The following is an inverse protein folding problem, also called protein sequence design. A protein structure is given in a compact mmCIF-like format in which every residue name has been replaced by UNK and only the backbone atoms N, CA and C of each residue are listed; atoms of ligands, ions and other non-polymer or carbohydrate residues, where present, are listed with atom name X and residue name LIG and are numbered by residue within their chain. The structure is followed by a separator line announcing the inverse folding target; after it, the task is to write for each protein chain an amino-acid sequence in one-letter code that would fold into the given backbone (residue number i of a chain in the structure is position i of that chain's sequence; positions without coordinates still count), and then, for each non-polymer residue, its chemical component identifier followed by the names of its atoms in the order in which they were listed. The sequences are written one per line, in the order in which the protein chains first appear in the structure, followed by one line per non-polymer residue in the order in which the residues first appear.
data_IF_590505630925
#
_entry.id   IF_590505630925
#
_cell.length_a   1.000
_cell.length_b   1.000
_cell.length_c   1.000
_cell.angle_alpha   90.00
_cell.angle_beta   90.00
_cell.angle_gamma   90.00
#
_symmetry.space_group_name_H-M   'P 1'
#
loop_
_entity.id
_entity.type
_entity.pdbx_description
1 polymer ?
#
# COMPACT_ATOMS: atom_id res chain seq x y z
N UNK A 1 -20.54 13.80 -5.70
CA UNK A 1 -21.26 13.12 -6.68
C UNK A 1 -22.95 13.53 -6.82
N UNK A 2 -23.60 13.23 -8.10
CA UNK A 2 -24.49 13.51 -7.97
C UNK A 2 -25.74 13.28 -6.91
N UNK A 3 -25.83 12.29 -6.82
CA UNK A 3 -26.01 11.31 -5.52
C UNK A 3 -26.02 12.30 -4.09
N UNK A 4 -24.90 12.96 -4.22
CA UNK A 4 -24.91 13.41 -2.97
C UNK A 4 -25.15 14.79 -3.03
N UNK A 5 -25.00 15.39 -3.97
CA UNK A 5 -25.11 16.93 -4.36
C UNK A 5 -26.91 17.07 -3.94
N UNK A 6 -27.46 16.10 -4.66
CA UNK A 6 -28.70 15.99 -4.62
C UNK A 6 -29.62 15.78 -2.92
N UNK A 7 -28.89 14.67 -2.12
CA UNK A 7 -28.95 14.92 -0.88
C UNK A 7 -28.81 16.23 -0.18
N UNK A 8 -27.60 16.93 -0.43
CA UNK A 8 -27.02 18.35 -0.03
C UNK A 8 -28.35 19.21 0.10
N UNK A 9 -29.13 19.15 -1.52
CA UNK A 9 -29.78 20.69 -1.46
C UNK A 9 -31.21 20.58 -1.01
N UNK A 10 -31.34 19.27 -0.35
CA UNK A 10 -32.69 19.43 0.35
C UNK A 10 -33.82 19.22 -0.21
N UNK A 11 -33.93 18.91 -1.50
CA UNK A 11 -35.12 18.75 -2.21
C UNK A 11 -35.53 17.40 -2.15
N UNK A 12 -35.20 16.28 -1.58
CA UNK A 12 -36.21 14.70 -1.10
C UNK A 12 -36.42 14.52 0.22
N UNK A 13 -37.62 14.24 0.24
CA UNK A 13 -37.98 13.55 1.34
C UNK A 13 -37.09 12.43 2.43
N UNK A 14 -37.47 12.19 3.41
CA UNK A 14 -36.55 11.73 4.54
C UNK A 14 -36.47 10.25 3.69
N UNK A 15 -37.42 9.26 2.57
CA UNK A 15 -36.93 8.51 2.71
C UNK A 15 -36.12 8.41 1.18
N UNK A 16 -36.65 9.53 0.16
CA UNK A 16 -35.42 9.52 -0.91
C UNK A 16 -34.09 9.93 -0.21
N UNK A 17 -33.54 10.56 0.62
CA UNK A 17 -32.54 10.61 1.57
C UNK A 17 -31.68 9.53 2.11
N UNK A 18 -32.89 8.29 2.55
CA UNK A 18 -32.22 7.19 3.21
C UNK A 18 -31.92 5.84 1.78
N UNK A 19 -32.47 6.11 0.58
CA UNK A 19 -32.94 5.22 -0.15
C UNK A 19 -31.43 5.87 -0.94
N UNK A 20 -31.11 6.88 -0.98
CA UNK A 20 -29.26 7.82 -2.04
C UNK A 20 -28.68 7.05 -0.74
N UNK A 21 -28.48 7.45 0.25
CA UNK A 21 -27.49 6.94 1.56
C UNK A 21 -26.91 5.17 1.31
N UNK A 22 -28.49 4.49 1.38
CA UNK A 22 -27.88 3.26 1.33
C UNK A 22 -27.41 2.89 -0.07
N UNK A 23 -27.63 3.72 -1.15
CA UNK A 23 -26.69 3.15 -2.71
C UNK A 23 -25.21 3.68 -2.61
N UNK A 24 -25.05 4.64 -1.73
CA UNK A 24 -23.51 5.01 -1.68
C UNK A 24 -22.80 4.24 -0.55
N UNK A 25 -23.43 3.95 0.60
CA UNK A 25 -23.22 2.55 1.19
C UNK A 25 -22.26 1.51 0.69
N UNK A 26 -23.71 0.95 -0.20
CA UNK A 26 -23.23 -0.47 -0.92
C UNK A 26 -22.27 -0.34 -2.19
N UNK A 27 -22.01 0.88 -2.17
CA UNK A 27 -20.96 1.20 -3.58
C UNK A 27 -19.76 1.40 -2.94
N UNK A 28 -19.73 1.83 -1.21
CA UNK A 28 -18.01 1.60 -0.20
C UNK A 28 -18.40 0.20 0.07
N UNK A 29 -18.85 -0.54 0.16
CA UNK A 29 -18.83 -1.58 0.80
C UNK A 29 -18.41 -2.87 -0.51
N UNK A 30 -18.62 -2.23 -1.76
CA UNK A 30 -18.26 -3.08 -2.87
C UNK A 30 -16.74 -2.51 -3.54
N UNK A 31 -16.25 -1.53 -2.76
CA UNK A 31 -14.77 -1.29 -3.20
C UNK A 31 -13.97 -1.41 -1.68
N UNK A 32 -14.45 -1.61 -0.56
CA UNK A 32 -13.73 -2.52 0.46
C UNK A 32 -13.48 -4.03 0.27
N UNK A 33 -14.98 -4.30 -0.47
CA UNK A 33 -14.53 -6.08 -0.67
C UNK A 33 -13.12 -5.83 -1.84
N UNK A 34 -13.43 -5.67 -3.04
CA UNK A 34 -12.11 -5.44 -4.05
C UNK A 34 -11.24 -5.30 -3.26
N UNK A 35 -10.99 -4.04 -2.22
CA UNK A 35 -9.17 -4.23 -1.65
C UNK A 35 -9.18 -5.29 -0.74
N UNK A 36 -9.75 -5.65 -0.19
CA UNK A 36 -9.91 -7.34 0.82
C UNK A 36 -9.29 -8.23 0.03
N UNK A 37 -10.11 -8.32 -0.67
CA UNK A 37 -9.71 -9.48 -1.88
C UNK A 37 -8.75 -9.73 -2.96
N UNK A 38 -7.99 -8.06 -2.56
CA UNK A 38 -7.03 -7.69 -3.53
C UNK A 38 -5.49 -8.44 -3.04
N UNK A 39 -5.18 -9.44 -3.39
CA UNK A 39 -4.27 -10.18 -3.03
C UNK A 39 -3.33 -10.41 -4.45
N UNK A 40 -2.22 -9.97 -4.25
CA UNK A 40 -0.91 -10.31 -6.03
C UNK A 40 0.14 -11.27 -5.04
N UNK A 41 0.45 -12.83 -5.39
CA UNK A 41 1.32 -12.89 -4.72
C UNK A 41 1.77 -13.18 -3.34
N UNK A 42 1.04 -13.25 -2.48
CA UNK A 42 0.90 -12.95 -1.12
C UNK A 42 1.07 -11.59 -0.68
N UNK A 43 0.39 -10.74 -1.38
CA UNK A 43 0.81 -9.15 -1.58
C UNK A 43 -0.85 -8.84 -1.06
N UNK A 44 -1.08 -8.01 0.42
CA UNK A 44 -2.39 -7.30 0.94
C UNK A 44 -1.82 -6.17 0.49
N UNK A 45 -2.48 -5.90 -0.58
CA UNK A 45 -2.66 -4.11 -0.52
C UNK A 45 -4.07 -3.22 -0.16
N UNK A 46 -3.85 -2.53 0.82
CA UNK A 46 -5.17 -1.41 1.24
C UNK A 46 -5.23 -0.38 0.73
N UNK A 47 -5.83 0.54 0.15
CA UNK A 47 -6.11 2.15 0.41
C UNK A 47 -6.45 2.39 1.33
N UNK A 48 -5.42 3.19 2.11
CA UNK A 48 -5.48 3.59 3.74
C UNK A 48 -6.25 5.46 2.73
N UNK A 49 -7.60 5.38 2.93
CA UNK A 49 -7.68 6.60 2.98
C UNK A 49 -9.23 6.60 3.98
N UNK A 50 -9.28 7.58 4.89
CA UNK A 50 -10.09 7.93 6.00
C UNK A 50 -11.58 7.89 5.49
N UNK A 51 -12.29 6.63 5.97
CA UNK A 51 -13.55 7.12 4.93
C UNK A 51 -14.21 5.67 4.63
N UNK A 52 -13.43 4.03 4.51
CA UNK A 52 -13.50 3.03 4.00
C UNK A 52 -13.93 2.68 5.41
N UNK A 53 -15.34 1.63 5.39
CA UNK A 53 -15.82 1.46 6.40
C UNK A 53 -14.94 1.21 7.33
N UNK A 54 -14.46 1.83 8.69
CA UNK A 54 -14.23 1.04 9.95
C UNK A 54 -13.66 -0.08 10.62
N UNK A 55 -14.59 -1.25 9.60
CA UNK A 55 -14.51 -2.46 9.74
C UNK A 55 -12.85 -2.80 8.93
N UNK A 56 -12.65 -2.27 7.86
CA UNK A 56 -11.51 -2.40 7.40
C UNK A 56 -10.27 -2.39 8.03
N UNK A 57 -9.81 -1.01 9.16
CA UNK A 57 -9.16 -0.71 9.80
C UNK A 57 -9.41 -1.26 10.85
N UNK A 58 -10.42 -1.78 11.86
CA UNK A 58 -10.35 -2.82 12.67
C UNK A 58 -9.70 -4.34 12.54
N UNK A 59 -9.40 -5.03 11.61
CA UNK A 59 -8.91 -6.17 11.00
C UNK A 59 -7.54 -6.06 11.10
N UNK A 60 -7.06 -4.58 10.61
CA UNK A 60 -5.22 -3.81 11.03
C UNK A 60 -5.17 -3.87 12.02
N UNK A 61 -4.68 -4.70 12.92
CA UNK A 61 -3.80 -4.54 14.14
C UNK A 61 -2.70 -3.83 14.13
N UNK A 62 -2.34 -2.16 14.64
CA UNK A 62 -0.71 -2.52 14.24
C UNK A 62 0.11 -2.75 15.10
N UNK A 63 1.40 -3.29 14.84
CA UNK A 63 2.20 -3.78 16.14
C UNK A 63 2.82 -2.73 16.67
N UNK A 64 2.86 -2.72 17.67
CA UNK A 64 4.14 -1.72 18.68
C UNK A 64 5.32 -2.16 18.14
N UNK A 65 6.41 -0.89 18.45
CA UNK A 65 7.53 -0.92 17.90
C UNK A 65 8.04 -2.28 18.77
N UNK A 66 7.87 -2.14 19.71
CA UNK A 66 8.18 -3.48 21.20
C UNK A 66 7.72 -4.62 20.74
N UNK A 67 6.76 -4.79 20.38
CA UNK A 67 6.33 -6.35 19.73
C UNK A 67 6.52 -6.31 18.36
N UNK A 68 6.93 -5.60 17.22
CA UNK A 68 7.77 -6.13 16.09
C UNK A 68 9.12 -6.38 16.50
N UNK A 69 10.03 -5.83 17.39
CA UNK A 69 11.36 -6.41 17.51
C UNK A 69 11.30 -7.39 18.22
N UNK A 70 10.20 -7.81 18.85
CA UNK A 70 10.30 -9.04 19.86
C UNK A 70 9.99 -10.07 18.70
N UNK A 71 9.41 -9.65 17.63
CA UNK A 71 9.02 -10.88 16.44
C UNK A 71 10.22 -10.77 15.50
N UNK A 72 11.43 -10.18 15.26
CA UNK A 72 12.23 -10.52 14.79
C UNK A 72 12.10 -9.50 13.49
N UNK A 73 11.08 -7.98 13.76
CA UNK A 73 11.16 -7.00 12.54
C UNK A 73 12.44 -6.10 13.05
N UNK A 74 13.22 -5.87 11.81
CA UNK A 74 13.73 -4.49 11.32
C UNK A 74 13.05 -3.31 11.50
N UNK A 75 12.86 -2.36 12.42
CA UNK A 75 12.21 -1.20 12.04
C UNK A 75 12.68 -0.26 11.49
N UNK A 76 11.42 0.34 10.34
CA UNK A 76 11.48 1.34 9.20
C UNK A 76 10.64 2.75 9.52
N UNK A 77 11.72 3.77 9.86
CA UNK A 77 11.02 5.60 10.75
C UNK A 77 11.12 5.91 9.41
N UNK A 78 12.39 6.10 8.73
CA UNK A 78 12.83 6.77 7.20
C UNK A 78 12.96 6.32 6.35
N UNK A 79 12.73 7.48 5.08
CA UNK A 79 13.19 6.87 3.62
C UNK A 79 14.69 5.81 3.51
N UNK A 80 15.85 6.50 3.93
CA UNK A 80 17.05 5.75 4.36
C UNK A 80 17.21 4.42 4.36
N UNK A 81 16.44 4.39 5.91
CA UNK A 81 15.76 3.10 6.06
C UNK A 81 14.93 2.15 5.64
N UNK A 82 13.94 2.20 4.96
CA UNK A 82 13.42 2.15 3.63
C UNK A 82 14.20 1.64 2.42
N UNK A 83 15.19 2.54 2.27
CA UNK A 83 16.03 1.79 0.83
C UNK A 83 17.56 0.63 1.62
N UNK A 84 17.36 1.01 2.69
CA UNK A 84 18.43 0.17 3.07
C UNK A 84 17.74 -1.61 3.27
N UNK A 85 16.80 -1.60 3.03
CA UNK A 85 16.44 -2.73 2.77
C UNK A 85 16.68 -3.24 1.38
N UNK A 86 17.76 -2.84 0.87
CA UNK A 86 18.35 -3.41 -0.61
C UNK A 86 19.57 -4.31 0.25
N UNK A 87 20.36 -3.53 0.91
CA UNK A 87 21.62 -4.93 1.97
C UNK A 87 20.66 -5.72 2.32
N UNK A 88 19.96 -6.58 2.43
CA UNK A 88 19.51 -7.93 3.26
C UNK A 88 17.88 -7.85 2.69
N UNK A 89 17.74 -8.44 1.59
CA UNK A 89 16.38 -8.67 0.47
C UNK A 89 15.36 -9.39 0.81
N UNK A 90 16.49 -10.42 1.97
CA UNK A 90 16.03 -11.73 2.95
C UNK A 90 15.06 -11.42 4.14
N UNK A 91 15.14 -10.29 4.66
CA UNK A 91 14.70 -9.49 5.90
C UNK A 91 14.03 -9.36 6.15
N UNK A 92 13.89 -9.35 7.93
CA UNK A 92 12.14 -8.95 7.93
C UNK A 92 11.80 -7.18 8.03
N UNK A 93 10.88 -6.90 7.77
CA UNK A 93 10.99 -5.24 7.90
C UNK A 93 9.42 -5.32 7.85
N UNK A 94 9.45 -3.88 8.63
CA UNK A 94 7.82 -3.00 9.46
C UNK A 94 8.11 -1.57 9.43
N UNK A 95 6.89 -0.91 8.92
CA UNK A 95 6.86 0.46 9.29
C UNK A 95 6.35 1.07 10.66
N UNK A 96 6.90 1.93 11.22
CA UNK A 96 6.45 2.66 11.98
C UNK A 96 5.49 4.15 12.28
N UNK A 97 6.00 4.44 10.57
CA UNK A 97 5.01 5.95 10.67
C UNK A 97 5.32 5.80 9.26
N UNK A 98 3.89 7.10 8.84
CA UNK A 98 4.37 7.21 7.22
C UNK A 98 5.43 7.54 6.77
N UNK A 99 5.72 6.79 5.37
CA UNK A 99 7.08 7.76 4.71
C UNK A 99 6.95 8.27 3.35
N UNK A 100 7.74 9.33 3.70
CA UNK A 100 7.74 10.35 2.19
C UNK A 100 8.49 10.12 1.74
N UNK A 101 8.56 9.77 0.38
CA UNK A 101 9.74 9.92 -0.59
C UNK A 101 9.74 11.03 -1.39
N UNK A 102 9.02 12.30 -1.30
CA UNK A 102 9.22 13.07 -2.00
C UNK A 102 10.72 13.99 -2.33
N UNK A 103 11.10 13.73 -3.09
CA UNK A 103 12.11 14.33 -3.83
C UNK A 103 13.88 13.35 -3.17
N UNK A 104 12.79 12.30 -3.05
CA UNK A 104 14.09 10.72 -2.46
C UNK A 104 14.51 10.39 -4.00
N UNK A 105 15.76 9.53 -4.27
CA UNK A 105 16.24 8.93 -5.28
C UNK A 105 15.88 7.75 -5.39
N UNK A 106 14.56 7.06 -5.46
CA UNK A 106 14.45 5.70 -5.04
C UNK A 106 14.80 4.76 -5.73
N UNK A 107 15.80 3.53 -5.72
CA UNK A 107 16.21 2.75 -6.30
C UNK A 107 15.44 1.15 -5.99
N UNK A 108 14.68 0.82 -7.06
CA UNK A 108 13.51 -0.80 -6.39
C UNK A 108 14.46 -1.72 -6.17
N UNK A 109 13.95 -2.15 -4.69
CA UNK A 109 14.49 -3.04 -3.73
C UNK A 109 14.61 -4.75 -4.32
N UNK A 110 15.51 -5.55 -4.75
CA UNK A 110 15.07 -6.84 -5.26
C UNK A 110 15.57 -6.62 -6.96
N UNK A 111 16.64 -7.01 -7.07
CA UNK A 111 17.20 -7.31 -8.23
C UNK A 111 17.11 -8.45 -9.23
N UNK A 112 17.68 -8.57 -10.75
CA UNK A 112 17.46 -10.02 -11.11
C UNK A 112 18.72 -10.95 -10.54
N UNK A 113 19.62 -10.26 -9.79
CA UNK A 113 20.63 -11.71 -9.29
C UNK A 113 20.20 -11.62 -7.82
N UNK A 114 19.72 -11.13 -7.10
CA UNK A 114 19.18 -10.74 -5.58
C UNK A 114 17.77 -9.82 -5.25
N UNK A 115 16.97 -11.48 -5.60
CA UNK A 115 15.01 -10.99 -5.46
C UNK A 115 15.16 -10.76 -3.73
N UNK A 116 14.27 -9.74 -3.54
CA UNK A 116 13.52 -9.64 -2.79
C UNK A 116 12.62 -11.00 -2.26
N UNK A 117 13.00 -11.48 -1.06
CA UNK A 117 12.65 -12.77 -0.40
C UNK A 117 12.23 -12.80 0.53
N UNK A 118 12.11 -11.80 1.68
CA UNK A 118 11.82 -11.53 2.80
C UNK A 118 10.49 -11.29 3.12
N UNK A 119 10.36 -10.25 4.42
CA UNK A 119 9.23 -10.19 4.95
C UNK A 119 8.71 -8.52 5.27
N UNK A 120 7.85 -8.19 4.27
CA UNK A 120 7.68 -6.65 4.52
C UNK A 120 6.22 -6.38 4.74
N UNK A 121 6.06 -5.44 6.64
CA UNK A 121 4.59 -5.30 6.60
C UNK A 121 4.78 -3.61 6.83
N UNK A 122 3.89 -3.41 6.20
CA UNK A 122 3.54 -1.72 6.38
C UNK A 122 2.59 -1.28 7.60
N UNK A 123 2.25 -1.81 8.58
CA UNK A 123 2.00 -2.21 9.50
C UNK A 123 0.37 -0.51 9.58
N UNK A 124 0.13 -0.54 8.63
CA UNK A 124 -1.16 0.07 8.29
C UNK A 124 -0.80 1.82 7.95
N UNK A 125 0.48 1.57 7.60
CA UNK A 125 0.94 2.77 7.37
C UNK A 125 0.86 3.18 5.92
N UNK A 126 1.47 4.55 5.38
CA UNK A 126 1.68 4.63 3.76
C UNK A 126 3.06 4.99 3.66
N UNK A 127 3.28 4.68 2.16
CA UNK A 127 4.48 5.02 1.67
C UNK A 127 3.74 6.27 0.50
N UNK A 128 4.32 7.09 0.35
CA UNK A 128 3.90 8.16 -0.25
C UNK A 128 4.91 9.14 -1.13
N UNK A 129 4.48 9.89 -2.32
CA UNK A 129 4.91 10.25 -3.02
C UNK A 129 7.02 10.19 -3.71
N UNK A 130 6.49 8.22 -3.88
CA UNK A 130 7.14 7.65 -4.77
C UNK A 130 7.52 8.02 -5.95
N UNK A 131 8.49 8.42 -6.69
CA UNK A 131 8.74 8.49 -7.82
C UNK A 131 10.60 7.76 -8.45
N UNK A 132 9.82 6.75 -9.49
CA UNK A 132 10.85 6.36 -9.69
C UNK A 132 11.03 6.12 -11.70
N UNK A 133 12.16 7.05 -12.12
CA UNK A 133 12.49 7.08 -13.66
C UNK A 133 13.58 6.64 -14.15
N UNK A 134 13.69 5.45 -14.45
CA UNK A 134 14.29 4.35 -14.95
C UNK A 134 13.97 3.70 -16.28
N UNK A 135 13.66 4.56 -17.10
CA UNK A 135 13.19 4.17 -18.18
C UNK A 135 13.64 3.45 -19.29
N UNK A 136 15.37 2.96 -19.14
CA UNK A 136 16.47 2.10 -19.50
C UNK A 136 16.36 0.58 -18.48
N UNK A 137 15.64 0.80 -17.20
CA UNK A 137 15.77 -0.41 -16.99
C UNK A 137 14.67 -0.90 -16.59
N UNK A 138 14.61 -2.87 -16.22
CA UNK A 138 13.34 -3.92 -16.24
C UNK A 138 13.47 -3.75 -14.18
N UNK A 139 12.32 -3.71 -14.33
CA UNK A 139 11.71 -4.58 -13.51
C UNK A 139 11.64 -3.26 -11.92
N UNK A 140 11.15 -2.36 -12.16
CA UNK A 140 11.17 -1.16 -11.55
C UNK A 140 9.91 -1.00 -10.66
N UNK A 141 9.84 -0.64 -9.50
CA UNK A 141 8.92 -0.11 -8.24
C UNK A 141 9.27 0.17 -6.78
N UNK A 142 8.78 -0.05 -6.12
CA UNK A 142 9.02 0.22 -5.17
C UNK A 142 10.16 -0.94 -4.15
N UNK A 143 9.45 -2.49 -4.83
CA UNK A 143 10.53 -3.33 -4.95
C UNK A 143 10.53 -3.68 -6.70
N UNK A 144 11.65 -4.28 -6.75
CA UNK A 144 11.87 -4.57 -8.10
C UNK A 144 11.21 -5.94 -8.43
N UNK A 145 12.04 -6.75 -7.95
CA UNK A 145 11.88 -8.35 -8.28
C UNK A 145 11.56 -8.88 -6.76
N UNK A 146 10.54 -9.51 -7.05
CA UNK A 146 10.67 -10.18 -5.34
C UNK A 146 9.66 -11.90 -5.65
N UNK A 147 10.68 -12.50 -4.99
CA UNK A 147 10.09 -14.29 -4.90
C UNK A 147 10.02 -14.93 -3.78
N UNK A 148 9.06 -15.30 -3.79
CA UNK A 148 8.51 -16.20 -2.06
C UNK A 148 8.52 -15.04 -0.67
N UNK A 149 8.46 -13.71 -0.74
CA UNK A 149 8.28 -12.81 -0.04
C UNK A 149 6.70 -12.94 0.56
N UNK A 150 6.82 -12.29 1.82
CA UNK A 150 5.11 -11.59 2.28
C UNK A 150 5.41 -10.39 2.51
N UNK A 151 4.51 -9.57 1.69
CA UNK A 151 4.31 -8.31 1.77
C UNK A 151 2.63 -7.86 1.87
N UNK A 152 2.70 -7.36 3.31
CA UNK A 152 0.76 -6.87 3.93
C UNK A 152 1.21 -5.35 4.38
N UNK A 153 -0.33 -4.92 4.72
CA UNK A 153 -0.76 -4.17 5.19
C UNK A 153 0.10 -3.01 4.76
N UNK A 154 0.35 -2.63 3.75
CA UNK A 154 0.96 -1.21 3.06
C UNK A 154 0.22 -0.74 2.30
N UNK A 155 -0.21 0.66 2.28
CA UNK A 155 -0.57 1.58 1.32
C UNK A 155 0.36 2.75 0.59
N UNK A 156 0.06 3.13 -0.71
CA UNK A 156 0.79 3.11 -1.79
C UNK A 156 -0.33 4.81 -2.27
N UNK A 157 0.22 6.09 -1.93
CA UNK A 157 -0.04 7.27 -2.50
C UNK A 157 0.82 7.75 -3.52
N UNK A 158 0.26 8.42 -4.54
CA UNK A 158 1.09 9.72 -5.29
C UNK A 158 2.16 8.74 -5.89
N UNK A 159 2.37 7.61 -6.41
CA UNK A 159 3.23 6.90 -6.90
C UNK A 159 3.55 7.14 -8.58
N UNK A 160 4.19 7.61 -8.79
CA UNK A 160 5.09 7.62 -10.27
C UNK A 160 5.64 6.88 -10.65
N UNK A 161 5.86 5.28 -11.73
CA UNK A 161 6.84 4.69 -11.98
C UNK A 161 7.53 4.64 -13.35
N UNK A 162 8.26 4.74 -13.61
CA UNK A 162 9.02 4.65 -15.19
C UNK A 162 10.13 3.74 -15.27
N UNK A 163 9.58 2.51 -15.70
CA UNK A 163 11.19 1.32 -15.77
C UNK A 163 10.99 1.34 -17.36
N UNK A 164 11.00 0.05 -18.34
CA UNK A 164 11.53 -0.64 -19.42
C UNK A 164 10.51 -1.61 -19.04
N UNK A 165 10.54 -2.81 -18.95
CA UNK A 165 9.75 -4.07 -18.68
C UNK A 165 9.55 -4.60 -16.92
N UNK A 166 8.18 -5.00 -16.96
CA UNK A 166 8.19 -5.18 -15.66
C UNK A 166 8.18 -4.07 -14.91
N UNK A 167 6.88 -3.22 -14.56
CA UNK A 167 7.17 -1.76 -14.11
C UNK A 167 5.52 -1.93 -13.56
N UNK A 168 5.90 -1.44 -12.03
CA UNK A 168 4.93 -1.65 -11.25
C UNK A 168 4.96 -0.60 -10.06
N UNK A 169 4.17 -0.25 -9.53
CA UNK A 169 3.98 0.96 -8.18
C UNK A 169 4.46 -0.05 -7.06
N UNK A 170 4.18 -0.79 -6.66
CA UNK A 170 4.83 -1.43 -5.64
C UNK A 170 5.64 -2.99 -6.35
N UNK A 171 5.40 -3.59 -7.26
CA UNK A 171 6.66 -4.68 -7.30
C UNK A 171 6.94 -4.72 -8.79
N UNK A 172 8.02 -4.66 -9.77
CA UNK A 172 7.79 -4.84 -10.94
C UNK A 172 7.35 -6.07 -11.15
N UNK A 173 8.41 -7.42 -11.12
CA UNK A 173 8.20 -9.41 -11.23
C UNK A 173 7.98 -9.44 -9.94
N UNK A 174 7.04 -10.81 -9.78
CA UNK A 174 7.13 -11.19 -8.76
C UNK A 174 6.78 -12.53 -9.06
N UNK A 175 7.62 -13.72 -8.35
CA UNK A 175 7.54 -15.05 -8.93
C UNK A 175 6.09 -15.70 -7.79
#
# INVERSE_FOLDING_TARGET
TDLAEQAANGTYGEDSLKAIQAEINARLEECSRIIENSEYNGIKLFQGTEGLNGKFLEEIKPLTEQEAIAQGYTVIKTADELQAMENNVSGKYILMNDIDLAGYSWTAVGTSSDLFSGEFNGNGYVIKNLTVNQSGLDYQGLFGRVSRAKISNVGLENVEVKGNTGTGALAGYTD
#
